data_IF_595506737195
#
_entry.id   IF_595506737195
#
_cell.length_a   1.000
_cell.length_b   1.000
_cell.length_c   1.000
_cell.angle_alpha   90.00
_cell.angle_beta   90.00
_cell.angle_gamma   90.00
#
_symmetry.space_group_name_H-M   'P 1'
#
loop_
_entity.id
_entity.type
_entity.pdbx_description
1 polymer ?
#
# COMPACT_ATOMS: atom_id res chain seq x y z
N UNK A 1 1.99 -18.75 41.70
CA UNK A 1 1.20 -17.65 41.99
C UNK A 1 0.04 -18.15 40.78
N UNK A 2 -1.03 -18.46 41.18
CA UNK A 2 -2.37 -18.13 39.97
C UNK A 2 -2.70 -17.38 38.93
N UNK A 3 -1.81 -17.46 37.97
CA UNK A 3 -2.50 -16.47 36.74
C UNK A 3 -3.93 -16.41 37.03
N UNK A 4 -4.44 -15.51 36.84
CA UNK A 4 -6.02 -15.29 36.67
C UNK A 4 -6.56 -15.74 35.31
N UNK A 5 -7.51 -16.99 35.18
CA UNK A 5 -7.55 -17.14 34.07
C UNK A 5 -8.06 -16.51 32.51
N UNK A 6 -8.47 -15.43 33.62
CA UNK A 6 -9.33 -14.43 33.14
C UNK A 6 -8.80 -13.41 31.82
N UNK A 7 -7.50 -13.47 32.26
CA UNK A 7 -6.51 -12.69 30.98
C UNK A 7 -5.63 -13.14 29.74
N UNK A 8 -5.92 -14.54 29.88
CA UNK A 8 -5.30 -15.53 28.74
C UNK A 8 -5.91 -14.66 27.36
N UNK A 9 -5.47 -14.91 26.26
CA UNK A 9 -5.88 -15.00 25.11
C UNK A 9 -5.88 -16.33 23.98
N UNK A 10 -6.82 -16.37 23.40
CA UNK A 10 -7.38 -17.14 22.63
C UNK A 10 -6.67 -17.04 21.06
N UNK A 11 -5.90 -17.70 20.59
CA UNK A 11 -5.41 -17.85 19.38
C UNK A 11 -5.44 -18.65 18.54
N UNK A 12 -6.44 -18.42 16.98
CA UNK A 12 -7.00 -19.26 16.40
C UNK A 12 -6.78 -18.98 14.86
N UNK A 13 -6.72 -20.13 14.12
CA UNK A 13 -6.25 -19.64 12.42
C UNK A 13 -7.96 -19.74 12.02
N UNK A 14 -8.98 -18.77 11.48
CA UNK A 14 -10.10 -18.85 10.77
C UNK A 14 -9.87 -18.19 9.11
N UNK A 15 -9.96 -19.42 8.67
CA UNK A 15 -10.01 -18.97 7.12
C UNK A 15 -10.76 -18.66 5.92
N UNK A 16 -11.64 -18.93 6.61
CA UNK A 16 -12.95 -18.42 6.18
C UNK A 16 -13.77 -16.95 7.03
N UNK A 17 -13.08 -16.47 7.89
CA UNK A 17 -13.13 -14.89 8.72
C UNK A 17 -13.98 -14.00 7.39
N UNK A 18 -14.77 -13.49 7.83
CA UNK A 18 -15.62 -12.46 7.45
C UNK A 18 -15.14 -11.25 7.72
N UNK A 19 -14.78 -10.53 6.57
CA UNK A 19 -14.15 -9.19 7.03
C UNK A 19 -14.95 -7.81 6.84
N UNK A 20 -15.99 -8.68 6.62
CA UNK A 20 -17.43 -7.63 6.51
C UNK A 20 -18.39 -7.58 7.47
N UNK A 21 -18.12 -8.47 8.56
CA UNK A 21 -18.73 -8.72 9.97
C UNK A 21 -19.05 -7.20 10.80
N UNK A 22 -19.31 -7.22 11.83
CA UNK A 22 -19.49 -5.49 12.21
C UNK A 22 -18.40 -5.82 13.28
N UNK A 23 -18.26 -7.07 13.88
CA UNK A 23 -17.19 -7.05 14.80
C UNK A 23 -15.78 -6.61 14.36
N UNK A 24 -15.21 -7.18 12.77
CA UNK A 24 -14.39 -6.67 12.78
C UNK A 24 -14.06 -5.13 12.10
N UNK A 25 -15.87 -4.63 11.47
CA UNK A 25 -15.45 -3.12 11.29
C UNK A 25 -15.24 -2.46 12.98
N UNK A 26 -15.84 -2.86 13.59
CA UNK A 26 -15.89 -2.54 15.24
C UNK A 26 -13.87 -2.53 15.76
N UNK A 27 -13.53 -3.28 15.50
CA UNK A 27 -11.96 -3.71 15.78
C UNK A 27 -11.22 -2.90 14.59
N UNK A 28 -11.72 -2.88 13.68
CA UNK A 28 -10.57 -1.78 12.81
C UNK A 28 -10.67 -0.27 13.07
N UNK A 29 -12.22 0.01 13.48
CA UNK A 29 -12.34 1.45 13.46
C UNK A 29 -11.71 1.85 14.95
N UNK A 30 -11.38 0.60 16.15
CA UNK A 30 -10.76 1.29 17.35
C UNK A 30 -9.11 0.94 17.25
N UNK A 31 -8.56 0.51 16.30
CA UNK A 31 -7.15 0.10 15.61
C UNK A 31 -6.63 0.80 15.33
N UNK A 32 -5.17 0.85 15.72
CA UNK A 32 -4.22 1.34 14.58
C UNK A 32 -3.71 1.01 13.28
N UNK A 33 -4.91 0.12 12.81
CA UNK A 33 -4.14 -0.16 11.27
C UNK A 33 -4.53 0.60 10.24
N UNK A 34 -3.31 0.25 9.19
CA UNK A 34 -4.00 1.27 7.93
C UNK A 34 -4.83 1.34 7.11
N UNK A 35 -5.36 1.92 6.13
CA UNK A 35 -6.46 1.78 4.80
C UNK A 35 -6.36 0.84 3.99
N UNK A 36 -5.28 -0.39 3.98
CA UNK A 36 -4.92 -1.30 3.67
C UNK A 36 -5.78 -2.81 4.37
N UNK A 37 -5.91 -2.37 5.48
CA UNK A 37 -6.35 -3.39 6.09
C UNK A 37 -7.71 -3.06 6.18
N UNK A 38 -8.73 -2.29 5.60
CA UNK A 38 -10.37 -1.83 5.61
C UNK A 38 -10.61 -3.34 5.35
N UNK A 39 -12.25 -3.61 5.90
CA UNK A 39 -12.88 -3.98 5.33
C UNK A 39 -13.00 -4.92 3.78
N UNK A 40 -13.47 -3.82 3.32
CA UNK A 40 -13.89 -3.77 1.64
C UNK A 40 -12.55 -4.36 0.62
N UNK A 41 -11.28 -3.78 1.74
CA UNK A 41 -9.70 -3.76 0.68
C UNK A 41 -9.60 -5.73 1.14
N UNK A 42 -9.72 -6.10 2.41
CA UNK A 42 -9.55 -7.35 2.97
C UNK A 42 -10.35 -8.10 2.01
N UNK A 43 -11.31 -7.97 2.28
CA UNK A 43 -12.33 -8.83 1.79
C UNK A 43 -11.98 -9.32 0.19
N UNK A 44 -12.43 -7.96 -0.64
CA UNK A 44 -12.15 -7.93 -2.04
C UNK A 44 -10.88 -8.85 -2.06
N UNK A 45 -9.72 -8.88 -1.33
CA UNK A 45 -8.20 -9.81 -1.54
C UNK A 45 -8.25 -10.95 -1.37
N UNK A 46 -9.06 -11.27 -0.34
CA UNK A 46 -9.15 -12.45 -0.13
C UNK A 46 -10.27 -13.51 -0.65
N UNK A 47 -11.24 -12.94 -1.65
CA UNK A 47 -12.30 -13.21 -2.48
C UNK A 47 -11.60 -13.50 -3.98
N UNK A 48 -10.80 -12.46 -4.21
CA UNK A 48 -10.91 -12.24 -5.81
C UNK A 48 -9.82 -12.32 -6.02
N UNK A 49 -8.48 -12.16 -5.42
CA UNK A 49 -7.27 -12.22 -5.65
C UNK A 49 -6.00 -13.09 -5.19
N UNK A 50 -6.34 -13.31 -3.83
CA UNK A 50 -5.82 -14.18 -3.36
C UNK A 50 -5.98 -16.19 -4.21
N UNK A 51 -7.22 -16.14 -4.93
CA UNK A 51 -7.28 -17.60 -5.14
C UNK A 51 -6.34 -17.15 -6.73
N UNK A 52 -6.73 -16.34 -7.61
CA UNK A 52 -6.08 -16.08 -8.61
C UNK A 52 -4.50 -16.11 -8.35
N UNK A 53 -4.16 -15.65 -7.55
CA UNK A 53 -2.75 -15.99 -7.37
C UNK A 53 -2.09 -17.46 -6.50
N UNK A 54 -3.14 -18.10 -6.60
CA UNK A 54 -2.71 -19.62 -5.75
C UNK A 54 -2.58 -19.24 -4.30
N UNK A 55 -2.92 -17.74 -3.66
CA UNK A 55 -2.12 -17.88 -2.39
C UNK A 55 -3.37 -18.33 -1.33
N UNK A 56 -3.26 -19.00 -0.36
CA UNK A 56 -3.88 -19.53 0.37
C UNK A 56 -4.08 -18.53 1.47
N UNK A 57 -5.12 -18.55 2.17
CA UNK A 57 -5.82 -17.54 3.59
C UNK A 57 -4.88 -18.39 4.93
N UNK A 58 -4.72 -17.35 5.47
CA UNK A 58 -3.97 -17.98 6.94
C UNK A 58 -4.31 -16.50 7.90
N UNK A 59 -5.43 -15.93 8.57
CA UNK A 59 -5.71 -15.48 9.22
C UNK A 59 -6.07 -15.85 10.27
N UNK A 60 -4.79 -15.20 11.12
CA UNK A 60 -4.97 -15.48 12.67
C UNK A 60 -6.08 -14.71 13.29
N UNK A 61 -6.97 -14.57 14.32
CA UNK A 61 -7.69 -14.34 15.02
C UNK A 61 -7.13 -14.28 16.87
N UNK A 62 -7.24 -13.45 17.48
CA UNK A 62 -6.87 -13.21 19.09
C UNK A 62 -8.44 -12.45 19.58
N UNK A 63 -8.53 -13.23 20.28
CA UNK A 63 -10.04 -13.25 20.88
C UNK A 63 -9.50 -13.10 22.83
N UNK A 64 -10.76 -12.35 23.51
CA UNK A 64 -10.64 -12.54 24.86
C UNK A 64 -11.46 -13.49 25.38
N UNK A 65 -10.76 -14.88 25.82
CA UNK A 65 -12.00 -15.81 25.93
C UNK A 65 -13.20 -15.97 27.09
N UNK A 66 -12.77 -14.90 27.90
CA UNK A 66 -14.35 -14.08 29.13
C UNK A 66 -15.31 -13.67 28.41
N UNK A 67 -14.68 -12.86 27.05
CA UNK A 67 -15.98 -12.13 26.69
C UNK A 67 -16.33 -12.25 25.16
N UNK A 68 -15.45 -13.60 25.16
CA UNK A 68 -15.44 -13.95 23.22
C UNK A 68 -15.01 -12.55 22.05
N UNK A 69 -14.95 -11.26 22.62
CA UNK A 69 -14.77 -10.07 22.02
C UNK A 69 -12.91 -10.71 21.37
N UNK A 70 -13.38 -9.94 19.45
CA UNK A 70 -12.63 -10.01 18.76
C UNK A 70 -11.15 -8.94 19.41
N UNK A 71 -10.24 -9.22 19.69
CA UNK A 71 -9.05 -7.89 19.90
C UNK A 71 -8.35 -7.78 18.79
N UNK A 72 -7.67 -8.98 18.26
CA UNK A 72 -6.75 -8.63 17.22
C UNK A 72 -6.99 -9.60 15.87
N UNK A 73 -6.71 -9.15 14.89
CA UNK A 73 -6.59 -10.10 13.63
C UNK A 73 -4.97 -9.72 12.88
N UNK A 74 -4.59 -10.94 12.22
CA UNK A 74 -3.43 -10.83 11.53
C UNK A 74 -3.91 -11.37 10.34
N UNK A 75 -4.02 -10.48 8.97
CA UNK A 75 -4.23 -10.64 8.24
C UNK A 75 -3.00 -11.57 7.22
N UNK A 76 -2.88 -13.19 7.51
CA UNK A 76 -1.55 -13.48 6.62
C UNK A 76 -2.49 -14.36 5.23
N UNK A 77 -1.01 -14.67 4.89
CA UNK A 77 -1.48 -15.87 4.10
C UNK A 77 -0.57 -16.68 3.59
N UNK A 78 -0.16 -17.53 2.94
CA UNK A 78 0.51 -18.86 2.18
C UNK A 78 0.79 -18.25 0.95
N UNK A 79 2.27 -18.28 0.79
CA UNK A 79 2.56 -18.18 -1.08
C UNK A 79 3.33 -19.26 -0.94
N UNK A 80 3.47 -20.31 -2.18
CA UNK A 80 4.33 -20.81 -2.89
C UNK A 80 5.15 -19.61 -3.68
N UNK A 81 6.34 -19.85 -3.61
CA UNK A 81 7.10 -19.53 -4.56
C UNK A 81 8.46 -20.36 -4.85
N UNK A 82 7.81 -21.35 -6.20
CA UNK A 82 8.67 -22.51 -6.72
C UNK A 82 8.21 -23.83 -5.61
N UNK A 83 9.48 -24.14 -4.84
CA UNK A 83 8.77 -24.90 -3.86
C UNK A 83 9.18 -24.94 -2.18
N UNK A 84 9.09 -23.14 -2.41
CA UNK A 84 9.04 -22.52 -1.23
C UNK A 84 8.22 -21.86 -0.63
N UNK A 85 7.30 -22.36 0.25
CA UNK A 85 6.21 -21.89 0.92
C UNK A 85 7.11 -20.71 1.71
N UNK A 86 5.72 -19.79 1.67
CA UNK A 86 6.05 -18.30 2.34
C UNK A 86 5.15 -17.96 2.98
N UNK A 87 5.23 -17.86 4.57
CA UNK A 87 3.95 -16.51 4.96
C UNK A 87 4.25 -15.50 5.03
N UNK A 88 3.32 -14.44 4.41
CA UNK A 88 3.56 -13.23 4.97
C UNK A 88 1.65 -12.35 4.70
N UNK A 89 1.67 -11.30 5.25
CA UNK A 89 0.48 -10.24 5.08
C UNK A 89 -0.06 -10.56 4.00
N UNK A 90 -1.53 -10.15 3.75
CA UNK A 90 -1.90 -10.17 2.47
C UNK A 90 -1.74 -9.18 1.95
N UNK A 91 -0.98 -9.16 0.86
CA UNK A 91 -0.43 -8.03 -0.16
C UNK A 91 -0.30 -8.32 -1.16
N UNK A 92 -0.12 -9.24 -2.05
CA UNK A 92 -0.23 -9.53 -2.89
C UNK A 92 0.25 -8.25 -4.31
N UNK A 93 0.72 -7.52 -3.72
CA UNK A 93 1.40 -6.50 -4.37
C UNK A 93 0.61 -5.38 -4.17
N UNK A 94 -0.51 -5.56 -4.46
CA UNK A 94 -1.81 -4.45 -3.93
C UNK A 94 -1.55 -3.65 -2.65
N UNK A 95 -1.09 -3.85 -1.60
CA UNK A 95 -1.07 -2.65 -0.56
C UNK A 95 0.21 -1.77 -0.02
N UNK A 96 0.46 -0.69 0.48
CA UNK A 96 1.57 -0.15 0.55
C UNK A 96 2.02 0.01 2.20
N UNK A 97 0.96 -0.36 3.01
CA UNK A 97 1.38 -0.37 4.42
C UNK A 97 0.84 -1.68 4.89
N UNK A 98 1.12 -2.19 5.77
CA UNK A 98 0.73 -3.74 6.28
C UNK A 98 1.22 -3.69 8.16
N UNK A 99 0.20 -3.46 8.80
CA UNK A 99 0.19 -3.98 9.82
C UNK A 99 -0.83 -4.87 10.72
N UNK A 100 -1.30 -5.71 11.58
CA UNK A 100 -1.90 -6.17 12.74
C UNK A 100 -3.11 -5.21 12.91
N UNK A 101 -4.27 -5.88 12.58
CA UNK A 101 -5.54 -4.92 13.33
C UNK A 101 -5.46 -5.33 14.80
N UNK A 102 -5.56 -4.33 15.34
CA UNK A 102 -5.47 -4.45 16.64
C UNK A 102 -5.41 -2.90 17.15
N UNK A 103 -5.15 -2.55 18.57
CA UNK A 103 -4.44 -1.22 19.29
C UNK A 103 -3.17 -1.98 20.03
N UNK A 104 -2.23 -0.66 20.09
CA UNK A 104 -1.27 -0.88 20.86
C UNK A 104 -1.12 -1.15 22.19
N UNK A 105 -2.05 -1.29 23.08
CA UNK A 105 -2.32 -1.63 24.03
C UNK A 105 -2.83 -3.25 24.17
N UNK A 106 -3.55 -3.97 23.05
CA UNK A 106 -3.85 -5.06 22.98
C UNK A 106 -2.37 -5.94 22.74
N UNK A 107 -2.01 -5.36 21.54
CA UNK A 107 -0.72 -5.83 21.44
C UNK A 107 0.42 -5.68 22.27
N UNK A 108 0.30 -5.14 23.23
CA UNK A 108 1.36 -5.08 24.49
C UNK A 108 1.32 -6.16 25.19
N UNK A 109 -0.18 -6.39 25.74
CA UNK A 109 -1.03 -7.58 26.84
C UNK A 109 -0.76 -9.22 25.88
N UNK A 110 -1.14 -9.00 24.34
CA UNK A 110 -0.41 -9.98 23.98
C UNK A 110 1.03 -10.73 24.26
N UNK A 111 1.82 -9.78 24.01
CA UNK A 111 3.48 -9.78 24.26
C UNK A 111 3.78 -10.34 25.26
N UNK A 112 2.76 -10.19 26.60
CA UNK A 112 3.02 -10.46 27.79
C UNK A 112 2.49 -11.97 28.33
N UNK A 113 1.67 -12.40 27.55
CA UNK A 113 0.80 -13.72 27.42
C UNK A 113 1.91 -14.60 26.74
N UNK A 114 2.77 -15.07 27.19
CA UNK A 114 3.90 -16.81 26.50
C UNK A 114 3.09 -17.53 25.91
N UNK A 115 2.00 -18.36 26.56
CA UNK A 115 1.20 -19.02 25.95
C UNK A 115 0.49 -18.91 24.81
N UNK A 116 0.22 -18.02 24.65
CA UNK A 116 -0.42 -17.30 23.46
C UNK A 116 0.28 -16.64 22.18
N UNK A 117 1.33 -15.92 22.60
CA UNK A 117 2.42 -16.22 21.43
C UNK A 117 2.99 -17.37 21.18
N UNK A 118 3.29 -18.22 21.95
CA UNK A 118 3.54 -19.46 21.90
C UNK A 118 2.91 -20.56 20.95
N UNK A 119 1.87 -20.55 20.68
CA UNK A 119 0.52 -20.91 19.80
C UNK A 119 0.29 -19.80 18.95
N UNK A 120 0.47 -18.78 18.46
CA UNK A 120 0.85 -18.20 17.64
C UNK A 120 2.21 -18.26 16.55
N UNK A 121 2.97 -18.84 17.41
CA UNK A 121 4.32 -19.34 16.67
C UNK A 121 4.04 -20.65 15.98
N UNK A 122 3.18 -21.50 16.71
CA UNK A 122 3.01 -22.56 16.28
C UNK A 122 2.15 -22.89 14.95
N UNK A 123 0.88 -22.08 14.64
CA UNK A 123 0.27 -21.98 14.25
C UNK A 123 -0.16 -21.38 12.84
N UNK A 124 1.33 -20.44 13.04
CA UNK A 124 1.78 -19.85 11.51
C UNK A 124 2.73 -21.12 10.79
N UNK A 125 3.04 -21.83 11.23
CA UNK A 125 3.80 -22.98 10.97
C UNK A 125 3.18 -24.26 10.34
N UNK A 126 3.35 -25.27 9.35
CA UNK A 126 4.89 -24.75 8.73
C UNK A 126 5.59 -23.60 7.68
N UNK A 127 6.67 -22.74 7.93
CA UNK A 127 6.90 -22.00 6.06
C UNK A 127 8.60 -22.49 6.49
N UNK A 128 8.81 -22.10 5.13
CA UNK A 128 10.10 -22.16 5.05
C UNK A 128 11.08 -20.73 4.91
N UNK A 129 10.13 -19.71 4.93
CA UNK A 129 10.19 -18.60 4.96
C UNK A 129 9.23 -17.51 5.51
N UNK A 130 9.07 -16.86 6.29
CA UNK A 130 8.10 -15.66 7.62
C UNK A 130 8.97 -14.46 6.92
N UNK A 131 8.05 -13.59 6.23
CA UNK A 131 8.26 -12.22 5.00
C UNK A 131 7.06 -11.30 5.52
N UNK A 132 7.51 -10.35 6.60
CA UNK A 132 6.44 -9.25 6.71
C UNK A 132 7.26 -8.13 5.96
N UNK A 133 6.58 -7.31 4.84
CA UNK A 133 7.35 -6.25 4.59
C UNK A 133 6.56 -5.02 4.43
N UNK A 134 6.77 -3.65 4.15
CA UNK A 134 5.95 -2.56 4.36
C UNK A 134 5.34 -2.48 5.24
N UNK A 135 6.25 -2.33 6.63
CA UNK A 135 5.27 -2.08 8.16
C UNK A 135 5.95 -0.89 8.55
N UNK A 136 5.20 0.24 8.50
CA UNK A 136 5.16 1.34 8.60
C UNK A 136 6.03 1.51 10.25
N UNK A 137 6.94 2.44 10.63
CA UNK A 137 7.31 2.71 12.08
C UNK A 137 5.82 2.68 13.20
N UNK A 138 5.97 1.96 13.78
CA UNK A 138 4.85 1.80 14.39
C UNK A 138 4.75 1.46 15.86
N UNK A 139 3.34 1.19 16.71
CA UNK A 139 3.13 1.13 17.63
C UNK A 139 3.36 -0.15 18.06
N UNK A 140 3.02 -1.21 17.05
CA UNK A 140 2.94 -3.14 17.42
C UNK A 140 4.62 -3.58 16.39
N UNK A 141 5.71 -3.25 17.37
CA UNK A 141 6.74 -4.08 16.74
C UNK A 141 6.05 -5.93 16.78
N UNK A 142 6.07 -6.22 15.49
CA UNK A 142 5.50 -7.47 14.98
C UNK A 142 6.48 -8.63 15.15
N UNK A 143 8.12 -8.00 15.25
CA UNK A 143 9.09 -9.02 15.60
C UNK A 143 8.79 -9.86 16.71
N UNK A 144 8.28 -9.09 17.99
CA UNK A 144 8.89 -9.92 19.04
C UNK A 144 7.80 -10.56 19.37
N UNK A 145 6.57 -10.86 18.55
CA UNK A 145 5.78 -11.81 18.39
C UNK A 145 6.76 -12.80 17.86
N UNK A 146 7.83 -12.65 17.14
CA UNK A 146 8.37 -14.00 16.25
C UNK A 146 9.41 -14.43 17.25
N UNK A 147 9.55 -16.39 16.63
CA UNK A 147 10.88 -16.89 17.87
C UNK A 147 12.12 -15.89 17.88
N UNK A 148 12.43 -16.07 16.03
CA UNK A 148 14.00 -15.45 15.58
C UNK A 148 14.24 -14.56 14.62
N UNK A 149 13.34 -13.44 14.85
CA UNK A 149 13.16 -12.38 13.42
C UNK A 149 13.74 -11.53 13.48
N UNK A 150 14.16 -11.16 11.91
CA UNK A 150 15.31 -10.33 11.57
C UNK A 150 14.48 -9.00 11.40
N UNK A 151 14.13 -7.86 11.49
CA UNK A 151 13.97 -6.43 11.38
C UNK A 151 14.94 -5.63 10.33
N UNK A 152 14.86 -5.37 9.38
CA UNK A 152 15.62 -5.10 8.32
C UNK A 152 14.81 -3.30 8.01
N UNK A 153 15.59 -2.07 7.52
CA UNK A 153 14.92 -1.28 6.68
C UNK A 153 14.55 -1.43 4.88
N UNK A 154 13.46 -1.18 4.76
CA UNK A 154 13.56 -1.42 3.46
C UNK A 154 14.24 -0.17 2.52
N UNK A 155 14.36 -0.43 1.12
CA UNK A 155 15.15 0.32 0.16
C UNK A 155 14.59 1.42 -0.36
N UNK A 156 13.06 1.32 0.34
CA UNK A 156 12.54 2.12 -0.26
C UNK A 156 11.33 3.15 0.52
N UNK A 157 11.54 4.24 0.79
CA UNK A 157 10.60 5.30 1.94
C UNK A 157 9.13 5.61 1.62
N UNK A 158 8.11 5.37 2.43
CA UNK A 158 6.99 6.11 2.06
C UNK A 158 6.92 7.79 1.87
N UNK A 159 6.05 8.34 1.33
CA UNK A 159 6.17 10.13 1.62
C UNK A 159 4.28 10.26 1.81
N UNK A 160 4.77 11.48 2.59
CA UNK A 160 3.24 12.26 2.80
C UNK A 160 3.34 13.35 3.39
N UNK A 161 2.84 14.24 2.83
CA UNK A 161 2.69 15.66 3.33
C UNK A 161 1.45 16.17 3.62
N UNK A 162 1.89 17.08 4.89
CA UNK A 162 0.38 17.60 5.76
C UNK A 162 0.02 19.03 4.97
N UNK A 163 -1.30 18.43 4.96
CA UNK A 163 -2.13 20.10 3.96
C UNK A 163 -2.70 20.90 5.07
N UNK A 164 -2.53 22.09 4.87
CA UNK A 164 -2.71 23.00 5.37
C UNK A 164 -4.04 24.44 4.73
N UNK A 165 -4.92 24.49 5.63
CA UNK A 165 -6.04 25.21 4.71
C UNK A 165 -5.61 26.94 5.35
N UNK A 166 -5.47 27.60 4.17
CA UNK A 166 -6.49 27.43 2.94
C UNK A 166 -4.73 26.91 2.01
N UNK A 167 -5.64 26.53 0.79
CA UNK A 167 -4.95 25.40 -0.34
C UNK A 167 -3.96 26.35 -0.54
N UNK A 168 -3.66 28.52 -0.68
CA UNK A 168 -2.92 29.01 -1.31
C UNK A 168 -1.33 28.45 -0.16
N UNK A 169 -1.65 28.33 1.61
CA UNK A 169 -1.13 28.65 2.18
C UNK A 169 0.25 27.34 2.17
N UNK A 170 -0.87 26.19 2.05
CA UNK A 170 0.05 24.75 1.64
C UNK A 170 0.74 24.81 0.35
N UNK A 171 0.20 25.37 -0.69
CA UNK A 171 0.50 25.67 -1.97
C UNK A 171 2.16 26.37 -1.70
N UNK A 172 2.09 27.46 -0.86
CA UNK A 172 3.35 28.14 -0.92
C UNK A 172 4.39 27.28 0.39
N UNK A 173 4.01 26.61 1.09
CA UNK A 173 5.11 26.04 2.30
C UNK A 173 5.41 24.69 1.29
N UNK A 174 4.72 23.99 0.77
CA UNK A 174 5.26 22.73 0.00
C UNK A 174 5.90 22.88 -1.36
N UNK A 175 5.13 23.99 -2.23
CA UNK A 175 6.28 23.79 -2.99
C UNK A 175 6.74 24.78 -3.31
N UNK A 176 7.87 25.04 -4.07
CA UNK A 176 8.76 26.05 -4.29
C UNK A 176 8.31 27.14 -5.21
N UNK A 177 8.58 28.24 -5.20
CA UNK A 177 7.98 29.23 -5.81
C UNK A 177 8.63 29.34 -7.13
N UNK A 178 9.94 28.47 -7.79
CA UNK A 178 9.50 28.54 -8.93
C UNK A 178 9.02 27.36 -9.86
N UNK A 179 8.88 26.06 -9.15
CA UNK A 179 7.93 25.02 -9.26
C UNK A 179 6.37 25.35 -9.19
N UNK A 180 5.66 26.76 -8.71
CA UNK A 180 4.76 27.21 -8.61
C UNK A 180 4.34 27.84 -9.68
N UNK A 181 5.68 28.47 -10.29
CA UNK A 181 5.39 29.92 -11.29
C UNK A 181 5.13 28.43 -12.80
N UNK A 182 6.14 27.48 -12.46
CA UNK A 182 6.19 26.25 -13.57
C UNK A 182 4.53 25.85 -14.12
N UNK A 183 3.96 25.11 -13.07
CA UNK A 183 2.77 24.55 -12.67
C UNK A 183 1.70 25.38 -12.97
N UNK A 184 1.86 26.67 -12.88
CA UNK A 184 0.45 28.13 -13.12
C UNK A 184 0.81 28.27 -15.27
N UNK A 185 2.07 28.14 -15.52
CA UNK A 185 2.14 28.60 -16.78
C UNK A 185 1.78 27.55 -17.28
N UNK A 186 2.04 25.81 -16.65
CA UNK A 186 1.54 24.57 -17.61
C UNK A 186 0.31 24.67 -17.42
N UNK A 187 -0.39 24.97 -16.74
CA UNK A 187 -1.88 24.74 -16.53
C UNK A 187 -2.46 25.84 -17.57
N UNK A 188 -1.74 27.51 -17.81
CA UNK A 188 -2.44 28.06 -18.34
C UNK A 188 -2.12 27.40 -20.57
N UNK A 189 -0.85 26.70 -20.55
CA UNK A 189 -0.59 26.31 -21.76
C UNK A 189 -1.95 25.23 -22.08
N UNK A 190 -1.87 24.87 -20.90
CA UNK A 190 -3.07 23.46 -20.99
C UNK A 190 -4.43 23.86 -21.31
N UNK A 191 -4.86 25.18 -20.77
CA UNK A 191 -6.00 25.92 -20.87
C UNK A 191 -6.33 26.11 -22.13
N UNK A 192 -5.14 26.29 -23.10
CA UNK A 192 -5.89 27.16 -24.43
C UNK A 192 -5.22 26.02 -25.33
N UNK A 193 -5.58 25.30 -24.53
CA UNK A 193 -5.78 24.17 -25.87
C UNK A 193 -7.43 23.22 -25.77
N UNK A 194 -7.96 23.74 -24.57
CA UNK A 194 -9.98 23.48 -24.92
C UNK A 194 -10.18 23.35 -23.34
N UNK A 195 -11.27 23.04 -23.15
CA UNK A 195 -12.06 23.16 -22.16
C UNK A 195 -11.25 21.97 -20.76
N UNK A 196 -10.34 22.42 -19.58
CA UNK A 196 -10.38 21.23 -18.66
C UNK A 196 -11.27 21.44 -17.53
N UNK A 197 -11.60 20.68 -17.28
CA UNK A 197 -12.62 19.78 -16.17
C UNK A 197 -11.61 19.12 -15.29
N UNK A 198 -11.79 19.38 -13.79
CA UNK A 198 -11.03 18.27 -12.57
C UNK A 198 -12.71 17.83 -11.86
N UNK A 199 -12.74 16.74 -11.51
CA UNK A 199 -13.53 15.84 -10.67
C UNK A 199 -13.52 14.45 -10.13
N UNK A 200 -14.08 14.36 -8.67
CA UNK A 200 -14.30 13.33 -8.24
C UNK A 200 -15.06 12.46 -9.08
N UNK A 201 -15.17 11.08 -9.12
CA UNK A 201 -16.58 10.12 -9.58
C UNK A 201 -17.29 9.99 -8.53
N UNK A 202 -18.42 10.24 -8.94
CA UNK A 202 -19.41 9.97 -7.55
C UNK A 202 -20.59 8.71 -8.38
N UNK A 203 -20.54 8.13 -9.55
CA UNK A 203 -21.05 6.79 -9.61
C UNK A 203 -20.15 5.87 -10.47
N UNK A 204 -20.75 4.74 -10.88
CA UNK A 204 -20.54 3.62 -11.25
C UNK A 204 -19.50 4.00 -12.12
N UNK A 205 -20.29 4.34 -13.61
CA UNK A 205 -20.14 4.79 -14.84
C UNK A 205 -18.69 5.21 -14.95
N UNK A 206 -18.86 6.45 -14.12
CA UNK A 206 -17.77 7.02 -14.23
C UNK A 206 -16.56 6.29 -13.47
N UNK A 207 -16.63 5.80 -12.52
CA UNK A 207 -15.17 4.85 -12.10
C UNK A 207 -15.17 3.75 -12.82
N UNK A 208 -16.06 3.03 -13.74
CA UNK A 208 -15.55 2.01 -14.91
C UNK A 208 -14.52 2.60 -16.13
N UNK A 209 -14.93 3.90 -16.27
CA UNK A 209 -14.67 4.68 -17.77
C UNK A 209 -12.75 4.99 -17.08
N UNK A 210 -13.18 5.76 -15.94
CA UNK A 210 -11.44 5.91 -15.21
C UNK A 210 -10.94 4.76 -14.95
N UNK A 211 -11.36 3.81 -14.55
CA UNK A 211 -10.79 2.71 -14.19
C UNK A 211 -10.10 1.87 -15.72
N UNK A 212 -10.54 1.99 -16.64
CA UNK A 212 -10.20 1.23 -18.32
C UNK A 212 -9.48 2.32 -18.69
N UNK A 213 -9.35 3.81 -18.31
CA UNK A 213 -8.73 4.79 -18.98
C UNK A 213 -6.94 4.59 -18.45
N UNK A 214 -7.52 4.61 -17.36
CA UNK A 214 -6.00 3.81 -15.97
C UNK A 214 -5.19 2.91 -16.70
N UNK A 215 -5.74 1.45 -17.21
CA UNK A 215 -5.36 0.63 -17.73
C UNK A 215 -4.80 0.87 -19.29
N UNK A 216 -5.33 1.43 -20.23
CA UNK A 216 -4.73 2.26 -21.29
C UNK A 216 -3.49 3.14 -21.29
N UNK A 217 -3.58 3.94 -19.99
CA UNK A 217 -2.58 4.80 -19.94
C UNK A 217 -1.55 3.71 -19.63
N UNK A 218 -1.53 3.45 -18.35
CA UNK A 218 -0.41 2.71 -17.98
C UNK A 218 0.44 1.92 -18.55
N UNK A 219 -0.70 1.28 -19.06
CA UNK A 219 0.11 -0.34 -20.24
C UNK A 219 1.31 0.10 -20.82
N UNK A 220 1.36 1.21 -21.46
CA UNK A 220 2.53 1.43 -22.68
C UNK A 220 3.83 2.24 -22.09
N UNK A 221 3.84 2.76 -20.33
CA UNK A 221 4.55 3.62 -19.76
C UNK A 221 5.42 2.32 -19.13
N UNK A 222 4.98 1.01 -18.43
CA UNK A 222 5.12 -0.02 -18.00
C UNK A 222 5.55 -1.34 -19.24
N UNK A 223 5.66 -0.96 -20.44
CA UNK A 223 6.24 -1.95 -21.68
C UNK A 223 7.56 -1.78 -20.89
N UNK A 224 8.33 -3.50 -20.57
CA UNK A 224 9.80 -3.22 -20.53
C UNK A 224 10.29 -3.29 -18.74
N UNK A 225 9.34 -3.21 -18.01
CA UNK A 225 9.53 -3.17 -16.60
C UNK A 225 9.13 -5.07 -16.67
N UNK A 226 10.19 -5.86 -16.27
CA UNK A 226 10.16 -7.35 -15.93
C UNK A 226 8.74 -7.72 -15.65
N UNK A 227 8.02 -7.48 -14.46
CA UNK A 227 6.87 -7.81 -14.48
C UNK A 227 5.02 -7.08 -15.02
N UNK A 228 5.85 -6.02 -15.70
CA UNK A 228 4.86 -5.25 -16.34
C UNK A 228 3.74 -4.35 -15.67
N UNK A 229 2.39 -3.73 -15.66
CA UNK A 229 1.41 -2.68 -14.94
C UNK A 229 0.60 -4.21 -14.46
N UNK A 230 0.24 -4.02 -13.30
CA UNK A 230 -0.70 -4.80 -13.21
C UNK A 230 -2.16 -4.76 -13.00
N UNK A 231 -2.32 -3.66 -13.93
CA UNK A 231 -3.88 -3.34 -14.61
C UNK A 231 -3.74 -4.40 -15.66
N UNK A 232 -2.69 -4.52 -16.75
CA UNK A 232 -3.08 -5.15 -17.54
C UNK A 232 -3.53 -6.97 -16.96
N UNK A 233 -3.23 -6.87 -16.36
CA UNK A 233 -3.39 -8.51 -15.77
C UNK A 233 -5.24 -8.61 -15.08
N UNK A 234 -6.09 -9.37 -15.72
CA UNK A 234 -7.06 -9.25 -15.28
C UNK A 234 -8.16 -9.47 -14.25
N UNK A 235 -7.33 -10.39 -13.41
CA UNK A 235 -7.58 -10.40 -11.47
C UNK A 235 -6.57 -8.98 -10.84
N UNK A 236 -5.85 -8.11 -11.14
CA UNK A 236 -6.08 -6.70 -10.98
C UNK A 236 -6.53 -6.19 -11.14
N UNK A 237 -6.41 -6.00 -11.97
CA UNK A 237 -8.36 -4.88 -12.52
C UNK A 237 -9.66 -5.37 -12.42
N UNK A 238 -9.96 -6.14 -12.31
CA UNK A 238 -10.96 -6.88 -11.40
C UNK A 238 -10.89 -6.31 -9.61
N UNK A 239 -9.76 -6.14 -9.41
CA UNK A 239 -9.64 -6.15 -7.85
C UNK A 239 -9.96 -4.89 -7.40
N UNK A 240 -8.71 -3.62 -8.31
CA UNK A 240 -8.91 -2.87 -8.17
C UNK A 240 -10.19 -1.94 -8.39
N UNK A 241 -10.63 -2.29 -9.79
CA UNK A 241 -12.70 -2.29 -9.70
C UNK A 241 -13.55 -2.21 -8.58
N UNK A 242 -13.61 -3.45 -7.99
CA UNK A 242 -14.21 -4.03 -6.92
C UNK A 242 -14.10 -3.59 -6.08
N UNK A 243 -13.01 -2.98 -5.39
CA UNK A 243 -12.66 -1.97 -4.31
C UNK A 243 -12.57 -0.32 -4.62
N UNK A 244 -12.82 0.24 -5.62
CA UNK A 244 -13.17 1.26 -6.19
C UNK A 244 -14.98 1.20 -6.26
N UNK A 245 -15.55 0.12 -6.48
CA UNK A 245 -17.09 0.75 -6.74
C UNK A 245 -17.22 0.10 -5.57
N UNK A 246 -17.12 -0.47 -4.34
CA UNK A 246 -17.70 -1.14 -3.56
C UNK A 246 -17.26 -0.07 -2.02
N UNK A 247 -16.28 0.85 -2.58
CA UNK A 247 -15.61 1.70 -1.62
C UNK A 247 -16.09 3.42 -2.27
N UNK A 248 -16.64 3.48 -3.15
CA UNK A 248 -17.31 4.39 -3.47
C UNK A 248 -17.98 5.43 -2.21
N UNK A 249 -17.48 7.09 -1.97
CA UNK A 249 -18.00 8.11 -1.52
C UNK A 249 -17.64 7.61 -0.13
N UNK A 250 -17.46 6.72 0.41
CA UNK A 250 -16.87 6.31 1.70
C UNK A 250 -15.27 6.22 2.10
N UNK A 251 -14.89 5.02 1.51
CA UNK A 251 -13.26 4.57 1.20
C UNK A 251 -12.78 5.11 0.43
N UNK A 252 -12.79 5.04 -0.70
CA UNK A 252 -12.34 5.17 -1.97
C UNK A 252 -12.65 6.94 -2.56
N UNK A 253 -11.89 7.42 -2.76
CA UNK A 253 -11.99 8.18 -4.19
C UNK A 253 -11.23 8.27 -5.47
N UNK A 254 -11.44 8.14 -6.71
CA UNK A 254 -11.21 8.28 -7.80
C UNK A 254 -11.14 9.83 -8.42
N UNK A 255 -10.19 10.64 -8.64
CA UNK A 255 -10.25 11.97 -9.24
C UNK A 255 -9.52 11.83 -11.30
N UNK A 256 -10.62 12.35 -11.60
CA UNK A 256 -10.45 12.71 -13.16
C UNK A 256 -10.19 14.07 -13.58
N UNK A 257 -9.83 14.08 -14.32
CA UNK A 257 -9.35 15.22 -15.42
C UNK A 257 -9.61 14.84 -16.72
N UNK A 258 -10.41 15.67 -17.34
CA UNK A 258 -10.64 15.67 -18.49
C UNK A 258 -10.47 17.17 -19.25
N UNK A 259 -10.07 16.78 -21.04
CA UNK A 259 -9.90 17.95 -21.78
C UNK A 259 -11.45 17.52 -23.34
N UNK A 260 -11.61 18.75 -22.85
CA UNK A 260 -12.98 18.66 -23.85
C UNK A 260 -13.57 17.73 -23.61
N UNK A 261 -13.97 17.02 -23.05
CA UNK A 261 -14.60 15.70 -22.19
C UNK A 261 -14.11 14.52 -22.64
N UNK A 262 -12.76 14.37 -22.71
CA UNK A 262 -12.07 12.93 -22.86
C UNK A 262 -11.03 12.80 -21.71
N UNK A 263 -11.04 11.76 -20.94
CA UNK A 263 -10.12 11.78 -19.48
C UNK A 263 -8.95 11.72 -20.01
N UNK A 264 -7.86 12.62 -19.63
CA UNK A 264 -6.82 12.60 -19.87
C UNK A 264 -6.00 12.27 -18.63
N UNK A 265 -6.05 12.32 -17.37
CA UNK A 265 -5.51 12.13 -16.20
C UNK A 265 -6.83 10.97 -15.32
N UNK A 266 -6.11 10.55 -14.19
CA UNK A 266 -6.93 10.46 -13.23
C UNK A 266 -5.75 9.35 -12.12
N UNK A 267 -6.19 9.98 -10.21
CA UNK A 267 -5.94 9.06 -9.53
C UNK A 267 -6.79 8.33 -8.41
N UNK A 268 -6.44 7.51 -8.45
CA UNK A 268 -7.60 6.59 -7.26
C UNK A 268 -6.56 6.29 -5.86
N UNK A 269 -7.15 6.67 -4.85
CA UNK A 269 -6.92 6.62 -3.72
C UNK A 269 -7.73 5.99 -2.75
N UNK A 270 -7.04 6.28 -1.35
CA UNK A 270 -7.91 5.37 -0.55
C UNK A 270 -8.15 6.63 1.03
N UNK A 271 -9.28 6.93 1.15
CA UNK A 271 -9.33 7.67 2.51
C UNK A 271 -9.68 6.41 3.98
N UNK A 272 -8.36 7.36 4.92
CA UNK A 272 -8.19 6.61 6.02
C UNK A 272 -8.10 7.69 6.97
N UNK A 273 -9.00 7.64 8.01
CA UNK A 273 -8.58 8.81 9.66
C UNK A 273 -8.15 10.33 9.13
N UNK A 274 -8.89 10.87 7.97
CA UNK A 274 -8.14 12.37 7.20
C UNK A 274 -7.14 12.26 6.89
N UNK A 275 -6.66 11.22 6.07
CA UNK A 275 -5.96 11.26 5.24
C UNK A 275 -6.21 10.68 3.56
N UNK A 276 -5.73 11.07 2.89
CA UNK A 276 -5.98 10.40 1.55
C UNK A 276 -5.00 9.59 1.07
N UNK A 277 -4.80 8.33 1.02
CA UNK A 277 -3.57 8.06 -0.06
C UNK A 277 -4.06 7.51 -1.35
N UNK A 278 -2.59 8.04 -2.12
CA UNK A 278 -3.08 8.20 -3.50
C UNK A 278 -2.31 6.46 -3.87
N UNK A 279 -2.98 5.60 -4.10
CA UNK A 279 -2.20 4.30 -4.48
C UNK A 279 -2.30 3.76 -5.90
N UNK A 280 -2.86 4.68 -6.69
CA UNK A 280 -2.41 4.45 -8.49
C UNK A 280 -2.98 6.08 -9.32
N UNK A 281 -2.12 5.79 -10.24
CA UNK A 281 -2.40 7.27 -10.77
C UNK A 281 -1.98 6.43 -12.49
N UNK A 282 -2.87 7.50 -13.12
CA UNK A 282 -2.19 7.24 -14.30
C UNK A 282 -2.99 8.92 -15.41
N UNK A 283 -1.67 8.91 -16.38
CA UNK A 283 -1.60 9.95 -17.26
C UNK A 283 -1.60 9.71 -18.73
N UNK A 284 -2.18 10.89 -19.47
CA UNK A 284 -1.77 10.70 -21.55
C UNK A 284 -0.62 11.46 -21.29
N UNK A 285 0.40 10.63 -21.49
CA UNK A 285 1.69 11.11 -21.26
C UNK A 285 2.16 11.40 -23.10
N UNK A 286 1.39 10.91 -23.79
CA UNK A 286 1.95 10.57 -25.20
C UNK A 286 1.08 12.17 -25.42
N UNK A 287 0.10 12.23 -25.28
CA UNK A 287 -1.00 13.55 -25.71
C UNK A 287 -1.24 15.07 -25.00
N UNK A 288 0.44 15.04 -23.91
CA UNK A 288 0.36 15.92 -23.03
C UNK A 288 1.72 15.61 -22.40
N UNK A 289 2.70 15.35 -23.44
CA UNK A 289 4.55 15.46 -22.74
C UNK A 289 4.65 16.44 -21.67
N UNK A 290 4.41 17.84 -22.89
CA UNK A 290 5.28 19.18 -22.64
C UNK A 290 4.41 19.74 -21.31
N UNK A 291 3.06 19.07 -20.86
CA UNK A 291 2.32 19.98 -20.18
C UNK A 291 1.90 19.71 -18.30
N UNK A 292 3.02 18.42 -18.29
CA UNK A 292 3.11 18.00 -16.55
C UNK A 292 2.02 17.77 -16.41
N UNK A 293 1.16 17.50 -16.92
CA UNK A 293 -0.44 16.96 -16.65
C UNK A 293 -0.30 16.04 -15.49
N UNK A 294 0.17 15.19 -14.90
CA UNK A 294 0.60 14.40 -13.48
C UNK A 294 0.87 15.57 -12.01
N UNK A 295 1.49 16.40 -12.35
CA UNK A 295 1.81 16.98 -11.70
C UNK A 295 0.59 18.28 -11.36
N UNK A 296 -0.15 18.86 -12.37
CA UNK A 296 -1.33 19.34 -12.13
C UNK A 296 -2.80 18.55 -11.86
N UNK A 297 -2.91 17.78 -11.96
CA UNK A 297 -3.43 17.04 -11.03
C UNK A 297 -3.19 16.44 -9.80
N UNK A 298 -2.01 16.33 -8.81
CA UNK A 298 -1.89 15.82 -8.19
C UNK A 298 -1.95 17.69 -6.96
N UNK A 299 -1.66 18.79 -7.59
CA UNK A 299 -2.35 19.75 -7.17
C UNK A 299 -3.32 20.00 -6.68
N UNK A 300 -4.63 19.72 -7.95
CA UNK A 300 -6.09 19.43 -7.88
C UNK A 300 -6.12 17.98 -6.94
N UNK A 301 -5.77 17.31 -6.81
CA UNK A 301 -6.15 16.47 -5.48
C UNK A 301 -5.97 17.05 -4.17
N UNK A 302 -4.72 17.83 -4.27
CA UNK A 302 -4.47 18.06 -2.54
C UNK A 302 -5.59 19.67 -2.67
N UNK A 303 -5.86 20.67 -3.59
CA UNK A 303 -6.97 21.55 -3.56
C UNK A 303 -7.79 20.27 -2.63
N UNK A 304 -9.10 19.36 -3.61
CA UNK A 304 -9.91 18.83 -3.08
C UNK A 304 -9.84 18.01 -1.52
N UNK A 305 -8.47 17.95 -1.56
CA UNK A 305 -8.29 16.68 -0.28
C UNK A 305 -8.67 18.40 0.79
N UNK A 306 -7.60 19.44 0.96
CA UNK A 306 -7.55 20.45 1.62
C UNK A 306 -9.08 21.11 1.95
N UNK A 307 -9.89 21.11 0.78
CA UNK A 307 -11.55 21.63 1.10
C UNK A 307 -12.57 20.53 1.18
N UNK A 308 -12.15 19.30 2.15
CA UNK A 308 -12.22 18.21 2.64
C UNK A 308 -12.18 17.93 3.64
N UNK A 309 -10.94 18.64 4.42
CA UNK A 309 -10.22 18.48 5.60
C UNK A 309 -9.79 17.67 5.94
N UNK A 310 -9.07 16.75 5.10
CA UNK A 310 -7.89 16.14 5.02
C UNK A 310 -7.02 16.62 5.39
N UNK A 311 -6.25 16.25 6.80
CA UNK A 311 -5.06 16.64 6.80
C UNK A 311 -3.93 16.18 5.89
N UNK A 312 -4.00 15.05 5.59
CA UNK A 312 -2.66 14.45 5.28
C UNK A 312 -3.04 13.92 3.57
N UNK A 313 -1.80 14.25 2.61
CA UNK A 313 -1.86 13.71 1.48
C UNK A 313 -0.57 12.73 1.37
N UNK A 314 -0.69 11.48 1.54
CA UNK A 314 0.31 10.39 1.70
C UNK A 314 0.29 9.91 0.08
N UNK A 315 1.45 10.03 -0.48
CA UNK A 315 1.62 9.49 -1.64
C UNK A 315 2.54 8.23 -1.68
N UNK A 316 2.43 7.63 -0.70
CA UNK A 316 2.52 6.13 -0.21
C UNK A 316 4.26 5.48 -0.47
N UNK A 317 4.19 4.58 -0.98
CA UNK A 317 5.74 3.84 -0.96
C UNK A 317 6.41 4.21 -2.52
N UNK A 318 7.89 4.86 -2.79
CA UNK A 318 8.30 4.79 -3.54
C UNK A 318 9.01 6.27 -3.85
N UNK A 319 10.08 6.31 -4.04
CA UNK A 319 11.20 7.14 -4.16
C UNK A 319 11.38 8.48 -5.16
N UNK A 320 10.31 8.64 -5.95
CA UNK A 320 10.26 9.18 -7.15
C UNK A 320 10.31 10.77 -6.90
N UNK A 321 10.61 11.19 -7.66
CA UNK A 321 11.18 12.80 -7.09
C UNK A 321 9.92 13.58 -7.18
N UNK A 322 8.88 13.45 -7.82
CA UNK A 322 8.01 14.42 -7.76
C UNK A 322 7.36 14.67 -6.10
N UNK A 323 7.48 13.79 -5.29
CA UNK A 323 6.96 13.35 -4.08
C UNK A 323 7.28 14.66 -3.32
N UNK A 324 8.78 14.66 -3.38
CA UNK A 324 9.49 15.47 -2.49
C UNK A 324 8.79 17.10 -2.95
N UNK A 325 9.02 17.58 -4.45
CA UNK A 325 8.34 18.66 -4.97
C UNK A 325 6.86 19.03 -4.50
N UNK A 326 6.17 18.05 -3.67
CA UNK A 326 4.85 18.07 -3.39
C UNK A 326 4.91 18.42 -1.96
N UNK A 327 6.32 18.70 -1.45
CA UNK A 327 6.53 18.53 0.48
C UNK A 327 6.33 16.99 1.20
N UNK A 328 6.43 15.97 0.38
CA UNK A 328 6.67 14.93 0.96
C UNK A 328 7.70 14.67 1.72
N UNK A 329 7.24 13.98 2.66
CA UNK A 329 8.08 14.14 3.44
C UNK A 329 8.39 12.72 3.86
N UNK A 330 10.01 11.74 4.01
CA UNK A 330 10.29 10.12 3.12
C UNK A 330 9.86 9.71 5.19
N UNK A 331 9.25 8.69 5.19
CA UNK A 331 9.00 7.79 6.24
C UNK A 331 9.88 6.41 6.16
N UNK A 332 10.91 5.99 6.73
CA UNK A 332 10.75 4.36 6.50
C UNK A 332 10.09 3.31 6.75
N UNK A 333 10.33 2.25 6.00
CA UNK A 333 9.39 1.18 5.88
C UNK A 333 10.25 -0.22 6.66
N UNK A 334 9.59 -0.82 7.10
CA UNK A 334 10.51 -2.11 7.56
C UNK A 334 10.43 -3.59 6.62
N UNK A 335 10.80 -3.99 7.27
CA UNK A 335 10.60 -5.86 7.03
C UNK A 335 11.42 -6.82 7.76
N UNK A 336 10.21 -8.05 8.01
CA UNK A 336 10.35 -8.63 9.63
C UNK A 336 10.70 -9.65 8.55
N UNK A 337 11.61 -10.51 8.62
CA UNK A 337 11.89 -11.67 8.41
C UNK A 337 12.07 -13.09 9.23
N UNK A 338 11.87 -14.25 9.23
CA UNK A 338 12.63 -15.32 9.55
C UNK A 338 12.51 -16.49 8.84
N UNK A 339 13.82 -17.59 9.00
CA UNK A 339 13.94 -18.61 8.00
C UNK A 339 13.21 -19.69 9.04
N UNK A 340 12.30 -20.70 8.56
CA UNK A 340 11.65 -21.65 9.21
C UNK A 340 12.48 -23.25 8.71
N UNK A 341 13.08 -23.03 7.70
CA UNK A 341 13.85 -24.07 7.27
C UNK A 341 15.02 -23.88 6.54
N UNK A 342 15.64 -24.87 6.15
CA UNK A 342 17.52 -24.40 5.52
C UNK A 342 16.75 -23.87 4.06
N UNK A 343 16.25 -24.15 3.17
CA UNK A 343 15.79 -23.69 2.40
C UNK A 343 15.43 -21.95 2.54
N UNK A 344 14.49 -21.88 3.45
CA UNK A 344 14.31 -20.14 4.11
C UNK A 344 15.86 -19.64 4.39
N UNK A 345 16.88 -20.39 4.92
CA UNK A 345 17.63 -19.51 5.67
C UNK A 345 18.71 -19.10 3.44
N UNK A 346 18.73 -20.41 3.24
CA UNK A 346 19.37 -19.98 1.95
C UNK A 346 18.84 -18.68 1.35
N UNK A 347 17.56 -18.78 1.14
CA UNK A 347 16.73 -17.51 0.38
C UNK A 347 16.82 -16.31 1.25
N UNK A 348 16.98 -16.41 2.32
CA UNK A 348 17.54 -14.63 3.22
C UNK A 348 18.43 -14.88 2.76
N UNK A 349 19.75 -15.50 3.18
CA UNK A 349 20.88 -15.27 2.53
C UNK A 349 21.38 -14.61 1.43
N UNK A 350 20.26 -14.90 -0.11
CA UNK A 350 20.49 -14.57 -1.37
C UNK A 350 19.93 -13.24 -1.25
N UNK A 351 18.61 -13.14 -0.50
CA UNK A 351 18.32 -11.77 -0.47
C UNK A 351 19.19 -10.53 0.03
N UNK A 352 19.77 -10.93 0.87
CA UNK A 352 20.87 -9.65 1.20
C UNK A 352 22.29 -9.79 0.79
N UNK A 353 22.67 -10.83 -1.00
CA UNK A 353 23.32 -10.19 -1.30
C UNK A 353 22.71 -9.54 -2.63
N UNK A 354 21.58 -9.55 -2.78
CA UNK A 354 20.78 -8.91 -4.08
C UNK A 354 21.00 -7.77 -4.20
N UNK A 355 21.44 -6.72 -3.41
CA UNK A 355 22.00 -5.09 -3.49
C UNK A 355 23.55 -5.10 -3.92
N UNK A 356 24.39 -5.91 -4.13
CA UNK A 356 25.88 -6.46 -3.76
C UNK A 356 25.76 -6.83 -5.39
N UNK A 357 25.04 -7.74 -6.16
CA UNK A 357 24.87 -8.32 -6.97
C UNK A 357 24.46 -7.59 -8.06
N UNK A 358 23.22 -6.93 -7.83
CA UNK A 358 22.60 -5.61 -8.46
C UNK A 358 23.61 -4.51 -8.56
N UNK A 359 24.74 -4.25 -7.34
CA UNK A 359 25.25 -3.32 -7.39
C UNK A 359 26.52 -3.47 -8.70
N UNK A 360 26.97 -4.76 -8.61
CA UNK A 360 28.06 -5.29 -9.39
C UNK A 360 27.80 -5.47 -10.78
N UNK A 361 26.31 -5.97 -10.75
CA UNK A 361 26.17 -6.11 -12.40
C UNK A 361 26.22 -4.75 -13.37
N UNK A 362 25.84 -3.25 -12.49
CA UNK A 362 25.62 -2.39 -12.80
C UNK A 362 27.23 -2.07 -13.30
N UNK A 363 27.95 -1.93 -12.11
CA UNK A 363 29.50 -1.55 -12.68
C UNK A 363 30.11 -2.49 -13.21
N UNK A 364 29.43 -3.90 -13.97
CA UNK A 364 30.09 -4.58 -15.16
C UNK A 364 29.37 -3.88 -16.09
N UNK A 365 28.14 -3.37 -16.20
CA UNK A 365 27.31 -2.83 -17.37
C UNK A 365 28.22 -1.63 -17.83
N UNK A 366 28.85 -0.50 -16.89
CA UNK A 366 29.07 0.64 -16.62
C UNK A 366 30.96 0.67 -17.40
N UNK A 367 31.37 -0.28 -17.07
CA UNK A 367 32.86 -0.86 -17.34
C UNK A 367 32.79 -1.82 -19.01
N UNK A 368 31.38 -2.02 -19.66
CA UNK A 368 31.74 -2.78 -21.12
C UNK A 368 30.92 -1.28 -22.09
N UNK A 369 30.94 0.02 -21.56
CA UNK A 369 30.62 0.98 -22.18
C UNK A 369 31.58 1.86 -21.95
N UNK A 370 32.76 1.59 -22.11
CA UNK A 370 33.75 2.73 -21.94
C UNK A 370 34.68 2.28 -22.97
N UNK A 371 34.68 3.03 -24.32
CA UNK A 371 35.04 2.90 -25.73
C UNK A 371 36.62 2.72 -25.22
N UNK A 372 37.06 1.51 -25.95
CA UNK A 372 38.62 0.83 -26.16
C UNK A 372 39.07 1.77 -26.97
N UNK A 373 40.31 2.99 -26.20
CA UNK A 373 41.22 4.29 -26.98
C UNK A 373 42.17 3.16 -27.61
N UNK A 374 41.85 3.08 -28.82
CA UNK A 374 42.97 2.67 -29.90
C UNK A 374 43.66 3.70 -30.03
#
# INVERSE_FOLDING_TARGET
MNKNNNDAFDVCIDNAFDFLNQEYAELFDGSDATAFEHPVWLDTLYRKLAPAAAAKPLIVTIRRPATEKLTMVLPLMRVSRGPMQTVEFADLRVSDYLTPVGTAVAFSELLQDEDACLTLRQLVRPFDLLRMCKLPDGRMPIENLMAAPRRIVMEMNAYATVLVAPFEQWRASALSRSYQKELAKKLRQLQKKGTLSFSCCDDSASIMAAMEMMKNFRGPRFRGDGDGDLLQRPEYFDFYSSVALRGLGAFVRLYTMKMDGNLIAAVLGLCHRGSFLIIMSAFDIAGYKSQSIGALMFEQVARDCIEREDQILDFTIGDEPYKKMFGGQPSPLWSVTQAGSVAGSLALFALRQAPWIKLAAKRMAEFKLLPVRT
#
